data_IF_822338182458
#
_entry.id   IF_822338182458
#
_cell.length_a   1.000
_cell.length_b   1.000
_cell.length_c   1.000
_cell.angle_alpha   90.00
_cell.angle_beta   90.00
_cell.angle_gamma   90.00
#
_symmetry.space_group_name_H-M   'P 1'
#
loop_
_entity.id
_entity.type
_entity.pdbx_description
1 polymer ?
#
# COMPACT_ATOMS: atom_id res chain seq x y z
N UNK A 1 -16.04 -7.43 -19.06
CA UNK A 1 -16.08 -9.35 -18.56
C UNK A 1 -16.07 -9.55 -17.72
N UNK A 2 -17.31 -10.09 -17.01
CA UNK A 2 -17.32 -9.96 -15.83
C UNK A 2 -16.24 -11.47 -15.20
N UNK A 3 -15.41 -11.40 -14.27
CA UNK A 3 -14.31 -12.12 -13.77
C UNK A 3 -15.40 -13.40 -13.15
N UNK A 4 -15.77 -14.27 -13.21
CA UNK A 4 -15.66 -15.53 -12.08
C UNK A 4 -14.74 -15.02 -11.00
N UNK A 5 -15.66 -15.27 -9.72
CA UNK A 5 -14.94 -15.74 -8.44
C UNK A 5 -13.31 -16.18 -8.47
N UNK A 6 -12.32 -15.96 -8.06
CA UNK A 6 -11.37 -17.03 -8.42
C UNK A 6 -11.65 -17.49 -7.08
N UNK A 7 -11.72 -18.61 -6.64
CA UNK A 7 -12.01 -19.72 -5.58
C UNK A 7 -10.60 -19.77 -5.24
N UNK A 8 -10.13 -20.24 -4.17
CA UNK A 8 -9.19 -21.26 -3.57
C UNK A 8 -9.87 -22.08 -2.67
N UNK A 9 -9.22 -23.17 -2.73
CA UNK A 9 -9.72 -24.43 -1.92
C UNK A 9 -8.56 -24.00 0.05
N UNK A 10 -9.31 -23.88 0.82
CA UNK A 10 -8.73 -23.71 1.94
C UNK A 10 -8.69 -25.08 2.56
N UNK A 11 -7.55 -25.30 3.29
CA UNK A 11 -7.47 -27.01 3.82
C UNK A 11 -6.87 -26.33 5.24
N UNK A 12 -7.80 -26.86 5.89
CA UNK A 12 -7.16 -26.76 7.94
C UNK A 12 -6.05 -27.56 8.52
N UNK A 13 -5.27 -27.46 9.16
CA UNK A 13 -4.29 -28.63 9.42
C UNK A 13 -4.76 -28.82 10.64
N UNK A 14 -4.24 -30.69 10.97
CA UNK A 14 -4.73 -31.24 11.73
C UNK A 14 -4.56 -30.25 13.50
N UNK A 15 -3.28 -29.85 13.28
CA UNK A 15 -2.74 -29.10 14.71
C UNK A 15 -2.03 -27.61 14.45
N UNK A 16 -2.18 -26.74 15.08
CA UNK A 16 -1.90 -25.35 14.80
C UNK A 16 -0.28 -25.40 14.78
N UNK A 17 0.73 -24.61 13.58
CA UNK A 17 1.91 -24.54 13.18
C UNK A 17 2.42 -23.33 12.88
N UNK A 18 3.76 -23.25 12.51
CA UNK A 18 4.04 -21.65 11.67
C UNK A 18 3.51 -21.25 10.84
N UNK A 19 2.49 -22.47 9.95
CA UNK A 19 2.46 -21.98 8.52
C UNK A 19 0.87 -22.11 8.30
N UNK A 20 0.18 -23.01 9.46
CA UNK A 20 -1.05 -23.25 9.42
C UNK A 20 -2.05 -23.32 10.92
N UNK A 21 -3.49 -22.97 10.72
CA UNK A 21 -4.19 -23.18 11.72
C UNK A 21 -5.46 -24.13 11.23
N UNK A 22 -5.84 -24.51 12.88
CA UNK A 22 -6.77 -26.02 12.50
C UNK A 22 -8.39 -24.92 12.56
N UNK A 23 -9.24 -25.34 12.34
CA UNK A 23 -10.14 -24.81 12.50
C UNK A 23 -10.95 -24.49 14.01
N UNK A 24 -11.10 -25.18 14.75
CA UNK A 24 -10.79 -24.86 16.45
C UNK A 24 -10.13 -23.73 16.22
N UNK A 25 -9.20 -23.33 16.00
CA UNK A 25 -8.79 -21.42 16.22
C UNK A 25 -9.31 -21.01 15.24
N UNK A 26 -9.77 -21.06 14.31
CA UNK A 26 -10.11 -19.67 13.54
C UNK A 26 -11.79 -19.95 13.90
N UNK A 27 -12.47 -20.67 14.27
CA UNK A 27 -13.59 -20.71 14.76
C UNK A 27 -13.74 -19.68 15.76
N UNK A 28 -12.65 -19.88 16.86
CA UNK A 28 -12.41 -18.98 18.24
C UNK A 28 -12.35 -17.26 17.72
N UNK A 29 -11.13 -17.12 16.58
CA UNK A 29 -10.73 -16.10 16.03
C UNK A 29 -12.32 -15.08 15.60
N UNK A 30 -12.98 -15.81 15.01
CA UNK A 30 -14.27 -15.79 14.09
C UNK A 30 -15.29 -15.05 15.48
N UNK A 31 -15.53 -16.01 16.21
CA UNK A 31 -16.23 -15.61 17.76
C UNK A 31 -15.58 -14.26 18.23
N UNK A 32 -14.73 -13.96 18.24
CA UNK A 32 -13.99 -13.04 19.24
C UNK A 32 -13.68 -11.33 18.07
N UNK A 33 -14.01 -11.81 17.02
CA UNK A 33 -13.96 -10.70 15.98
C UNK A 33 -15.73 -10.45 15.88
N UNK A 34 -16.49 -11.27 15.70
CA UNK A 34 -17.84 -11.09 15.37
C UNK A 34 -18.12 -11.52 14.08
N UNK A 35 -16.97 -11.76 12.96
CA UNK A 35 -17.22 -12.37 11.66
C UNK A 35 -17.44 -13.98 11.60
N UNK A 36 -17.27 -14.08 10.34
CA UNK A 36 -17.52 -15.52 9.87
C UNK A 36 -15.82 -16.26 9.58
N UNK A 37 -15.91 -17.32 9.56
CA UNK A 37 -14.46 -18.37 8.76
C UNK A 37 -13.92 -17.62 8.39
N UNK A 38 -14.97 -17.20 7.36
CA UNK A 38 -13.91 -16.94 5.56
C UNK A 38 -13.78 -15.37 5.64
N UNK A 39 -14.39 -14.55 6.58
CA UNK A 39 -13.88 -13.37 6.72
C UNK A 39 -13.01 -12.98 7.65
N UNK A 40 -12.50 -13.88 8.35
CA UNK A 40 -10.81 -14.46 9.69
C UNK A 40 -10.08 -14.33 8.27
N UNK A 41 -10.45 -15.66 7.07
CA UNK A 41 -9.06 -15.82 6.06
C UNK A 41 -8.97 -14.60 5.47
N UNK A 42 -10.18 -13.63 5.16
CA UNK A 42 -10.00 -12.13 4.14
C UNK A 42 -9.00 -11.33 4.96
N UNK A 43 -9.40 -11.34 6.48
CA UNK A 43 -9.04 -10.03 7.20
C UNK A 43 -7.05 -10.51 7.34
N UNK A 44 -7.42 -11.54 7.81
CA UNK A 44 -5.70 -12.29 7.89
C UNK A 44 -4.72 -12.23 6.63
N UNK A 45 -5.17 -12.39 5.38
CA UNK A 45 -5.16 -11.97 4.21
C UNK A 45 -4.72 -11.09 3.88
N UNK A 46 -4.97 -9.36 4.34
CA UNK A 46 -5.24 -8.54 3.94
C UNK A 46 -3.97 -7.85 5.12
N UNK A 47 -4.16 -8.10 6.54
CA UNK A 47 -3.04 -7.72 7.09
C UNK A 47 -1.88 -8.44 6.90
N UNK A 48 -1.52 -9.73 6.08
CA UNK A 48 -0.30 -9.79 5.50
C UNK A 48 0.10 -8.96 4.29
N UNK A 49 -1.03 -8.40 3.24
CA UNK A 49 -0.51 -7.93 2.49
C UNK A 49 0.11 -6.48 2.90
N UNK A 50 -0.73 -5.96 3.75
CA UNK A 50 -0.06 -4.65 4.49
C UNK A 50 1.36 -4.53 4.67
N UNK A 51 1.56 -5.82 5.39
CA UNK A 51 2.64 -5.98 6.16
C UNK A 51 3.78 -6.11 5.51
N UNK A 52 3.40 -6.80 3.68
CA UNK A 52 4.49 -7.54 3.30
C UNK A 52 4.62 -6.73 1.94
N UNK A 53 3.06 -6.47 1.40
CA UNK A 53 3.19 -5.84 -0.34
C UNK A 53 3.62 -4.36 -0.31
N UNK A 54 4.47 -3.92 -0.87
CA UNK A 54 4.24 -2.04 -1.40
C UNK A 54 3.15 -1.90 -1.22
N UNK A 55 2.71 -0.89 -0.26
CA UNK A 55 1.39 -0.29 -0.29
C UNK A 55 1.64 0.94 -1.74
N UNK A 56 2.52 1.37 -2.61
CA UNK A 56 2.67 2.33 -3.12
C UNK A 56 3.01 1.21 -4.88
N UNK A 57 2.96 1.81 -5.62
CA UNK A 57 3.72 0.77 -6.97
C UNK A 57 5.23 1.99 -6.94
N UNK A 58 6.69 0.88 -7.44
CA UNK A 58 7.07 0.62 -7.15
C UNK A 58 8.16 2.05 -7.86
N UNK A 59 8.77 3.36 -7.45
CA UNK A 59 8.81 4.54 -8.37
C UNK A 59 9.42 3.89 -9.18
N UNK A 60 8.92 4.56 -10.53
CA UNK A 60 9.52 4.22 -11.65
C UNK A 60 11.51 4.66 -12.24
N UNK A 61 11.95 4.88 -10.69
CA UNK A 61 13.36 5.22 -10.42
C UNK A 61 13.31 6.86 -10.96
N UNK A 62 14.56 7.45 -10.89
CA UNK A 62 15.05 9.07 -11.34
C UNK A 62 14.54 9.25 -12.33
N UNK A 63 14.17 10.24 -12.84
CA UNK A 63 14.05 11.03 -13.77
C UNK A 63 15.47 10.94 -15.19
N UNK A 64 14.94 10.25 -16.05
CA UNK A 64 16.17 10.21 -17.16
C UNK A 64 16.67 11.30 -17.78
N UNK A 65 17.66 11.55 -18.34
CA UNK A 65 18.00 12.95 -18.94
C UNK A 65 17.42 13.40 -19.72
N UNK A 66 16.60 12.91 -20.42
CA UNK A 66 16.01 13.22 -21.40
C UNK A 66 15.00 13.57 -20.91
N UNK A 67 13.99 13.27 -19.82
CA UNK A 67 13.11 13.76 -19.04
C UNK A 67 13.38 14.91 -18.42
N UNK A 68 14.46 15.02 -17.48
CA UNK A 68 15.18 16.21 -17.05
C UNK A 68 15.39 17.37 -17.76
N UNK A 69 15.57 17.03 -19.26
CA UNK A 69 16.24 17.98 -20.09
C UNK A 69 14.45 18.62 -20.61
N UNK A 70 13.22 17.81 -21.35
CA UNK A 70 12.24 18.09 -21.17
C UNK A 70 11.52 19.57 -19.93
N UNK A 71 11.90 18.71 -19.02
CA UNK A 71 11.38 19.83 -17.43
C UNK A 71 12.11 20.94 -18.07
N UNK A 72 13.61 21.07 -18.10
CA UNK A 72 14.38 22.48 -18.29
C UNK A 72 13.85 23.79 -18.85
N UNK A 73 13.34 22.82 -20.58
CA UNK A 73 12.81 23.88 -21.33
C UNK A 73 11.45 24.27 -21.30
N UNK A 74 10.47 23.41 -20.28
CA UNK A 74 9.15 23.78 -19.92
C UNK A 74 8.94 24.85 -18.94
N UNK A 75 9.84 24.57 -18.11
CA UNK A 75 10.11 25.40 -17.36
C UNK A 75 9.89 26.99 -17.22
N UNK A 76 8.97 27.76 -16.79
CA UNK A 76 9.46 29.09 -17.04
C UNK A 76 10.58 29.45 -16.39
N UNK A 77 11.67 30.23 -16.85
CA UNK A 77 12.84 31.00 -16.52
C UNK A 77 12.16 32.20 -15.90
N UNK A 78 12.09 32.08 -14.43
CA UNK A 78 12.35 33.09 -13.35
C UNK A 78 13.06 34.25 -13.50
N UNK A 79 12.60 35.59 -14.28
CA UNK A 79 13.29 37.05 -14.02
C UNK A 79 13.52 37.14 -12.52
N UNK A 80 13.48 36.38 -11.73
CA UNK A 80 13.46 36.99 -10.54
C UNK A 80 14.82 36.98 -10.00
N UNK A 81 15.26 38.40 -10.36
CA UNK A 81 16.67 39.25 -9.98
C UNK A 81 17.03 39.15 -8.45
N UNK A 82 16.26 38.59 -7.73
CA UNK A 82 16.48 38.07 -5.76
C UNK A 82 16.02 37.15 -5.49
N UNK A 83 17.09 36.46 -5.07
CA UNK A 83 16.89 35.10 -4.32
C UNK A 83 15.83 35.71 -2.99
N UNK A 84 14.88 35.24 -3.26
CA UNK A 84 14.09 35.31 -1.88
C UNK A 84 14.50 33.93 -0.71
N UNK A 85 15.22 34.77 0.62
CA UNK A 85 15.82 33.81 1.21
C UNK A 85 14.77 33.30 2.16
N UNK A 86 13.17 33.61 1.71
CA UNK A 86 12.02 33.19 2.94
C UNK A 86 10.73 33.07 1.94
N UNK A 87 9.95 31.89 2.00
CA UNK A 87 8.83 31.49 1.02
C UNK A 87 7.65 32.02 1.63
N UNK A 88 7.65 32.54 3.29
CA UNK A 88 6.64 33.30 3.78
C UNK A 88 6.91 34.79 3.45
N UNK A 89 5.82 35.37 3.33
CA UNK A 89 6.37 36.65 3.64
C UNK A 89 6.16 37.15 5.04
N UNK A 90 7.46 37.63 5.29
CA UNK A 90 7.28 38.40 7.19
C UNK A 90 6.28 38.90 7.20
N UNK A 91 5.12 38.72 7.88
CA UNK A 91 3.70 39.53 7.68
C UNK A 91 4.36 40.72 9.39
N UNK A 92 4.62 42.53 9.18
CA UNK A 92 5.50 43.30 9.83
C UNK A 92 4.12 42.89 11.11
N UNK A 93 5.63 43.13 12.58
CA UNK A 93 4.70 43.49 13.75
C UNK A 93 4.20 44.74 13.83
#
# INVERSE_FOLDING_TARGET
>A
MSSAPAQIAFRFRPYDSANGVTRITTKRLAETLGVDETQVIHLALRELAVKLLPQYEADEGALTQTQLNQIKKLAPKTKLTKIRSTLFDRENA
#
